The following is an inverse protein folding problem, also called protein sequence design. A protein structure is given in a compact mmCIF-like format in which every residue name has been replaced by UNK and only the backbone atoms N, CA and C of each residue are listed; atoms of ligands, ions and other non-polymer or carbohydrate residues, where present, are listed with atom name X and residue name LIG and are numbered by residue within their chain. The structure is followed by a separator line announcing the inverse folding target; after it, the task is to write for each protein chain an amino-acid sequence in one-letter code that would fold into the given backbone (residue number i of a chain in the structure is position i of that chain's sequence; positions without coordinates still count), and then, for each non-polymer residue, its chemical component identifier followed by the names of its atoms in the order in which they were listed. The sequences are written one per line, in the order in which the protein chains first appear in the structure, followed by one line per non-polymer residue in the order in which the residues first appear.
data_IF_250734352318
#
_entry.id   IF_250734352318
#
_cell.length_a   1.000
_cell.length_b   1.000
_cell.length_c   1.000
_cell.angle_alpha   90.00
_cell.angle_beta   90.00
_cell.angle_gamma   90.00
#
_symmetry.space_group_name_H-M   'P 1'
#
loop_
_entity.id
_entity.type
_entity.pdbx_description
1 polymer ?
#
# COMPACT_ATOMS: atom_id res chain seq x y z
N UNK A 1 -2.63 -7.82 -9.34
CA UNK A 1 -3.70 -6.76 -9.10
C UNK A 1 -3.73 -5.85 -9.79
N UNK A 2 -3.20 -5.41 -11.52
CA UNK A 2 -2.98 -4.18 -11.91
C UNK A 2 -4.39 -3.84 -12.29
N UNK A 3 -4.86 -2.18 -11.94
CA UNK A 3 -6.40 -1.47 -12.09
C UNK A 3 -7.44 -2.11 -11.67
N UNK A 4 -7.03 -3.37 -10.53
CA UNK A 4 -8.17 -3.48 -10.10
C UNK A 4 -8.70 -2.94 -8.66
N UNK A 5 -10.04 -3.06 -8.70
CA UNK A 5 -10.43 -2.27 -7.14
C UNK A 5 -10.47 -3.17 -6.16
N UNK A 6 -9.67 -3.01 -5.12
CA UNK A 6 -9.43 -3.43 -3.80
C UNK A 6 -9.97 -2.92 -2.35
N UNK A 7 -10.69 -2.07 -3.06
CA UNK A 7 -11.35 -1.38 -1.38
C UNK A 7 -12.45 -2.29 -0.66
N UNK A 8 -12.18 -2.01 0.76
CA UNK A 8 -12.04 -1.73 1.66
C UNK A 8 -11.85 -3.54 1.84
N UNK A 9 -10.86 -3.57 1.32
CA UNK A 9 -9.97 -5.04 1.62
C UNK A 9 -9.33 -5.30 2.98
N UNK A 10 -9.19 -6.85 3.48
CA UNK A 10 -8.80 -6.87 4.37
C UNK A 10 -6.61 -7.44 4.06
N UNK A 11 -6.10 -6.21 3.71
CA UNK A 11 -4.74 -6.91 4.08
C UNK A 11 -3.49 -6.60 5.60
N UNK A 12 -4.53 -6.77 6.77
CA UNK A 12 -4.17 -6.87 7.69
C UNK A 12 -2.79 -8.11 8.53
N UNK A 13 -1.34 -7.98 8.60
CA UNK A 13 -0.82 -8.60 8.38
C UNK A 13 0.03 -9.16 7.26
N UNK A 14 -0.53 -8.69 6.55
CA UNK A 14 -0.24 -9.67 4.75
C UNK A 14 0.74 -9.25 4.55
N UNK A 15 2.02 -10.20 3.87
CA UNK A 15 3.18 -10.04 2.90
C UNK A 15 2.44 -9.69 1.61
N UNK A 16 3.37 -8.96 1.32
CA UNK A 16 2.62 -8.25 -0.01
C UNK A 16 4.08 -7.77 -0.51
N UNK A 17 5.27 -8.40 0.00
CA UNK A 17 6.54 -8.09 -0.65
C UNK A 17 7.17 -8.14 -2.01
N UNK A 18 6.75 -7.45 -2.99
CA UNK A 18 6.98 -7.16 -4.66
C UNK A 18 5.51 -7.32 -5.12
N UNK A 19 4.48 -7.47 -4.39
CA UNK A 19 3.62 -7.20 -5.19
C UNK A 19 3.43 -6.08 -6.10
N UNK A 20 2.65 -6.45 -6.81
CA UNK A 20 2.07 -5.30 -8.05
C UNK A 20 0.56 -4.79 -7.88
N UNK A 21 0.41 -3.61 -7.68
CA UNK A 21 -0.68 -2.67 -6.91
C UNK A 21 -0.67 -1.49 -7.93
N UNK A 22 -0.37 -1.75 -9.16
CA UNK A 22 -0.14 -0.28 -9.93
C UNK A 22 -1.68 -0.63 -10.28
N UNK A 23 -1.93 1.26 -10.77
CA UNK A 23 -3.29 1.98 -10.70
C UNK A 23 -4.11 0.75 -9.88
N UNK A 24 -3.94 0.06 -8.85
CA UNK A 24 -5.47 -0.41 -8.07
C UNK A 24 -5.75 0.60 -7.17
N UNK A 25 -7.28 0.49 -6.95
CA UNK A 25 -8.04 1.12 -6.12
C UNK A 25 -8.08 0.51 -4.82
N UNK A 26 -7.02 1.25 -3.60
CA UNK A 26 -7.13 0.99 -2.17
C UNK A 26 -7.72 1.60 -1.05
N UNK A 27 -9.14 2.26 -2.04
CA UNK A 27 -9.46 3.14 -1.16
C UNK A 27 -10.71 2.19 0.50
N UNK A 28 -9.84 2.45 1.60
CA UNK A 28 -10.97 2.38 3.06
C UNK A 28 -9.90 0.58 3.07
N UNK A 29 -8.53 0.25 2.42
CA UNK A 29 -8.17 -1.18 2.75
C UNK A 29 -7.73 -0.95 4.10
N UNK A 30 -7.26 -1.74 4.60
CA UNK A 30 -6.58 -2.05 5.87
C UNK A 30 -4.85 -2.53 5.44
N UNK A 31 -4.06 -2.46 6.07
CA UNK A 31 -2.73 -2.49 5.60
C UNK A 31 -2.08 -2.48 7.05
N UNK A 32 -2.74 -2.76 7.83
CA UNK A 32 -1.82 -2.48 9.75
C UNK A 32 -1.27 -3.87 9.50
N UNK A 33 0.16 -3.83 10.08
CA UNK A 33 1.23 -4.48 9.97
C UNK A 33 1.77 -5.55 8.69
N UNK A 34 1.04 -5.06 7.91
CA UNK A 34 1.56 -5.86 6.67
C UNK A 34 2.90 -5.34 5.93
N UNK A 35 3.00 -6.20 5.56
CA UNK A 35 4.63 -5.85 4.69
C UNK A 35 4.85 -5.29 2.94
N UNK A 36 4.82 -4.73 3.29
CA UNK A 36 5.16 -3.56 1.91
C UNK A 36 6.46 -3.35 0.84
N UNK A 37 7.33 -3.87 1.74
CA UNK A 37 9.09 -3.29 1.14
C UNK A 37 8.75 -4.28 -0.34
N UNK A 38 9.31 -3.64 -1.53
CA UNK A 38 9.28 -3.61 -2.64
C UNK A 38 7.64 -3.69 -3.57
N UNK A 39 6.72 -3.36 -2.84
CA UNK A 39 5.38 -3.16 -3.41
C UNK A 39 5.72 -1.94 -4.34
N UNK A 40 4.71 -2.27 -5.72
CA UNK A 40 4.42 -1.02 -6.36
C UNK A 40 3.35 -0.72 -5.84
N UNK A 41 2.83 0.65 -6.22
CA UNK A 41 1.58 1.14 -5.92
C UNK A 41 2.29 2.75 -6.37
N UNK A 42 2.72 2.35 -7.81
CA UNK A 42 2.46 3.28 -8.85
C UNK A 42 0.72 3.61 -9.30
N UNK A 43 0.52 4.86 -9.62
CA UNK A 43 -0.72 5.28 -9.44
C UNK A 43 -1.79 4.62 -9.17
N UNK A 44 -1.58 3.85 -7.40
CA UNK A 44 -2.74 3.68 -6.80
C UNK A 44 -3.56 4.75 -6.26
N UNK A 45 -4.77 4.52 -6.03
CA UNK A 45 -5.56 5.35 -5.24
C UNK A 45 -6.31 5.19 -3.85
N UNK A 46 -6.73 5.81 -3.28
CA UNK A 46 -7.67 5.86 -2.29
C UNK A 46 -6.50 5.52 -1.20
N UNK A 47 -5.05 5.58 -1.17
CA UNK A 47 -4.21 5.32 -0.13
C UNK A 47 -4.22 6.34 1.21
N UNK A 48 -4.03 7.83 1.09
CA UNK A 48 -5.04 8.56 2.31
C UNK A 48 -6.63 7.96 2.39
N UNK A 49 -6.59 7.17 2.55
CA UNK A 49 -8.12 6.79 3.10
C UNK A 49 -7.77 5.00 3.60
N UNK A 50 -6.86 4.85 3.01
CA UNK A 50 -6.19 3.42 4.19
C UNK A 50 -5.62 3.61 5.00
N UNK A 51 -5.57 2.74 6.01
CA UNK A 51 -5.34 2.13 7.28
C UNK A 51 -3.72 1.78 6.84
N UNK A 52 -2.58 2.18 7.26
CA UNK A 52 -0.99 1.97 7.18
C UNK A 52 -0.58 2.00 8.50
N UNK A 53 -0.71 1.57 9.59
CA UNK A 53 -0.80 1.62 10.73
C UNK A 53 -0.01 0.06 10.99
N UNK A 54 1.85 0.71 11.57
CA UNK A 54 2.75 -0.19 11.63
C UNK A 54 3.07 -1.18 10.34
N UNK A 55 2.39 -0.92 9.02
CA UNK A 55 2.81 -1.01 7.97
C UNK A 55 4.43 -0.69 7.71
N UNK A 56 5.08 -2.25 7.12
CA UNK A 56 6.60 -1.92 6.83
C UNK A 56 7.26 -1.31 5.62
N UNK A 57 7.21 -0.32 5.35
CA UNK A 57 7.99 -0.05 4.02
C UNK A 57 9.39 0.03 3.67
N UNK A 58 9.52 0.04 2.48
CA UNK A 58 10.83 -0.16 2.25
C UNK A 58 11.40 0.83 1.38
N UNK A 59 12.91 0.91 0.84
CA UNK A 59 13.37 1.76 -0.46
C UNK A 59 13.06 1.36 -1.91
N UNK A 60 12.53 0.05 -1.60
CA UNK A 60 11.79 -0.44 -2.68
C UNK A 60 10.72 -0.12 -3.21
N UNK A 61 9.76 0.38 -1.81
CA UNK A 61 8.04 1.08 -1.98
C UNK A 61 8.17 1.82 -3.13
N UNK A 62 6.82 1.35 -4.03
CA UNK A 62 6.93 2.56 -4.86
C UNK A 62 5.66 3.19 -5.19
N UNK A 63 5.44 4.80 -4.90
CA UNK A 63 4.25 5.24 -4.89
C UNK A 63 4.63 6.30 -5.85
N UNK A 64 3.36 7.11 -6.57
CA UNK A 64 3.09 7.97 -7.54
C UNK A 64 3.95 9.14 -6.98
N UNK A 65 3.87 9.79 -6.05
CA UNK A 65 4.49 10.93 -5.34
C UNK A 65 6.11 10.78 -4.63
N UNK A 66 6.84 9.51 -5.20
CA UNK A 66 8.21 8.99 -4.92
C UNK A 66 8.41 8.38 -3.46
N UNK A 67 8.03 9.58 -2.26
CA UNK A 67 8.24 8.45 -1.33
C UNK A 67 7.42 9.10 -0.01
N UNK A 68 6.27 7.97 0.51
CA UNK A 68 5.53 8.48 1.80
C UNK A 68 6.62 8.11 2.78
N UNK A 69 7.27 9.19 3.21
CA UNK A 69 7.99 9.41 4.43
C UNK A 69 6.82 9.15 5.56
N UNK A 70 6.29 7.82 6.47
CA UNK A 70 5.83 8.28 7.45
C UNK A 70 6.71 8.43 8.34
N UNK A 71 6.56 9.81 8.47
CA UNK A 71 7.18 10.11 10.01
C UNK A 71 5.69 10.81 10.62
N UNK A 72 4.90 9.59 11.05
CA UNK A 72 3.83 9.69 12.04
C UNK A 72 3.85 9.06 12.97
N UNK A 73 4.94 8.98 14.40
CA UNK A 73 4.64 8.00 15.65
C UNK A 73 3.39 7.61 15.95
#
# INVERSE_FOLDING_TARGET
FTGSSLRKVNFMGADLRGAKLVRTDVTDSQFQGADLRGTNLTEATGARQSQFYYTRFGVTTLFSDGIFTTTES
#
